data_IF_386890065759
#
_entry.id   IF_386890065759
#
_cell.length_a   1.000
_cell.length_b   1.000
_cell.length_c   1.000
_cell.angle_alpha   90.00
_cell.angle_beta   90.00
_cell.angle_gamma   90.00
#
_symmetry.space_group_name_H-M   'P 1'
#
loop_
_entity.id
_entity.type
_entity.pdbx_description
1 polymer ?
#
# COMPACT_ATOMS: atom_id res chain seq x y z
N UNK A 1 2.03 28.86 2.40
CA UNK A 1 2.67 27.52 1.98
C UNK A 1 3.11 26.94 3.54
N UNK A 2 2.54 25.61 3.54
CA UNK A 2 3.37 25.02 4.55
C UNK A 2 4.89 23.86 3.93
N UNK A 3 5.82 24.46 4.47
CA UNK A 3 7.21 23.55 4.39
C UNK A 3 7.47 22.65 5.35
N UNK A 4 7.97 21.51 5.00
CA UNK A 4 8.65 20.73 5.09
C UNK A 4 9.76 20.94 6.43
N UNK A 5 10.15 20.43 7.54
CA UNK A 5 11.39 20.53 7.91
C UNK A 5 12.48 19.65 8.27
N UNK A 6 12.39 18.50 7.79
CA UNK A 6 13.13 16.97 7.61
C UNK A 6 12.73 16.66 6.10
N UNK A 7 13.62 16.80 5.14
CA UNK A 7 13.33 16.02 3.74
C UNK A 7 13.93 14.46 3.53
N UNK A 8 13.73 13.43 4.51
CA UNK A 8 14.48 12.37 4.49
C UNK A 8 13.69 11.58 4.35
N UNK A 9 12.71 11.74 3.65
CA UNK A 9 11.98 10.32 3.56
C UNK A 9 12.50 9.14 2.93
N UNK A 10 11.50 7.90 3.17
CA UNK A 10 12.04 6.79 2.65
C UNK A 10 10.86 5.56 3.13
N UNK A 11 10.60 5.04 1.47
CA UNK A 11 8.97 4.31 1.63
C UNK A 11 9.44 3.39 0.85
N UNK A 12 9.71 1.90 1.61
CA UNK A 12 10.20 0.69 0.58
C UNK A 12 8.33 0.57 -0.01
N UNK A 13 8.78 0.38 -1.57
CA UNK A 13 7.81 0.25 -2.37
C UNK A 13 7.71 -1.55 -3.28
N UNK A 14 7.29 -2.13 -3.45
CA UNK A 14 7.61 -3.22 -4.45
C UNK A 14 6.99 -2.79 -5.77
N UNK A 15 7.72 -1.81 -6.28
CA UNK A 15 7.44 -1.14 -7.97
C UNK A 15 7.97 -2.68 -8.89
N UNK A 16 8.32 -3.17 -8.66
CA UNK A 16 8.56 -5.08 -9.61
C UNK A 16 7.26 -5.60 -9.58
N UNK A 17 6.43 -5.63 -8.86
CA UNK A 17 5.00 -5.95 -8.20
C UNK A 17 3.98 -5.44 -9.23
N UNK A 18 3.98 -3.81 -9.46
CA UNK A 18 3.61 -3.28 -10.21
C UNK A 18 4.08 -3.19 -11.50
N UNK A 19 4.96 -2.85 -11.85
CA UNK A 19 5.18 -2.96 -13.32
C UNK A 19 5.16 -3.88 -14.14
N UNK A 20 5.00 -5.39 -13.70
CA UNK A 20 4.38 -6.25 -14.48
C UNK A 20 2.88 -6.47 -14.22
N UNK A 21 2.46 -5.98 -15.44
CA UNK A 21 0.76 -5.86 -15.75
C UNK A 21 0.36 -7.18 -14.82
N UNK A 22 -0.23 -7.18 -14.05
CA UNK A 22 -1.10 -7.79 -13.31
C UNK A 22 -1.28 -9.35 -13.91
N UNK A 23 -0.37 -10.39 -13.89
CA UNK A 23 -0.56 -11.67 -14.85
C UNK A 23 -2.26 -12.19 -14.39
N UNK A 24 -3.20 -12.08 -14.61
CA UNK A 24 -4.41 -12.61 -14.69
C UNK A 24 -4.50 -14.61 -13.63
N UNK A 25 -3.47 -14.83 -14.27
CA UNK A 25 -3.01 -16.06 -13.74
C UNK A 25 -4.62 -16.68 -14.05
N UNK A 26 -5.29 -17.33 -13.23
CA UNK A 26 -6.45 -18.69 -13.22
C UNK A 26 -7.90 -17.84 -12.63
N UNK A 27 -7.42 -16.83 -12.23
CA UNK A 27 -8.86 -15.64 -12.10
C UNK A 27 -9.17 -15.01 -13.83
N UNK A 28 -10.79 -15.23 -13.64
CA UNK A 28 -11.60 -14.86 -14.78
C UNK A 28 -11.61 -13.24 -14.62
N UNK A 29 -12.30 -12.71 -13.70
CA UNK A 29 -12.92 -11.48 -12.93
C UNK A 29 -11.07 -10.51 -12.57
N UNK A 30 -10.86 -9.55 -12.87
CA UNK A 30 -9.86 -8.88 -12.43
C UNK A 30 -9.90 -8.83 -11.14
N UNK A 31 -8.81 -8.74 -10.60
CA UNK A 31 -8.84 -8.71 -8.90
C UNK A 31 -8.92 -6.73 -8.41
N UNK A 32 -9.30 -6.23 -9.37
CA UNK A 32 -9.96 -5.06 -9.59
C UNK A 32 -10.82 -5.03 -8.07
N UNK A 33 -10.64 -5.06 -6.80
CA UNK A 33 -11.41 -5.39 -5.64
C UNK A 33 -12.27 -4.05 -5.62
N UNK A 34 -12.13 -3.10 -6.05
CA UNK A 34 -12.43 -1.44 -6.11
C UNK A 34 -13.03 -0.83 -7.11
N UNK A 35 -13.87 0.31 -7.18
CA UNK A 35 -14.42 1.53 -7.49
C UNK A 35 -13.37 1.42 -9.20
N UNK A 36 -14.44 1.61 -9.89
CA UNK A 36 -13.46 2.55 -11.00
C UNK A 36 -12.66 3.41 -10.61
N UNK A 37 -13.03 4.36 -9.96
CA UNK A 37 -12.80 5.47 -9.52
C UNK A 37 -11.92 5.01 -8.34
N UNK A 38 -11.84 4.70 -7.30
CA UNK A 38 -10.78 4.24 -6.42
C UNK A 38 -9.41 3.68 -6.84
N UNK A 39 -9.97 2.72 -8.20
CA UNK A 39 -8.63 2.17 -8.66
C UNK A 39 -7.66 3.26 -9.45
N UNK A 40 -8.54 3.98 -10.16
CA UNK A 40 -7.89 5.25 -10.65
C UNK A 40 -7.18 5.89 -10.15
N UNK A 41 -7.67 6.68 -8.78
CA UNK A 41 -6.51 7.23 -7.90
C UNK A 41 -5.88 6.23 -7.20
N UNK A 42 -5.93 5.12 -7.01
CA UNK A 42 -4.96 4.13 -6.31
C UNK A 42 -3.61 3.86 -7.40
N UNK A 43 -3.86 4.15 -8.62
CA UNK A 43 -3.23 4.10 -9.64
C UNK A 43 -2.48 5.09 -10.15
N UNK A 44 -2.41 6.30 -9.44
CA UNK A 44 -2.36 7.72 -9.79
C UNK A 44 -1.60 7.79 -8.33
N UNK A 45 -0.24 7.25 -8.10
CA UNK A 45 0.51 7.84 -7.05
C UNK A 45 1.28 9.54 -6.99
N UNK A 46 0.58 10.40 -8.04
CA UNK A 46 0.94 11.78 -8.12
C UNK A 46 -0.34 12.50 -7.03
N UNK A 47 -1.51 11.69 -6.82
CA UNK A 47 -1.64 11.85 -5.68
C UNK A 47 -1.69 10.98 -4.42
N UNK A 48 -1.45 11.76 -3.40
CA UNK A 48 -1.14 10.34 -2.33
C UNK A 48 -2.33 10.33 -1.44
N UNK A 49 -2.23 9.01 -1.27
CA UNK A 49 -3.81 7.92 -0.90
C UNK A 49 -3.34 7.67 0.80
N UNK A 50 -4.35 7.95 1.17
CA UNK A 50 -4.76 7.10 2.61
C UNK A 50 -5.98 6.18 2.04
N UNK A 51 -5.83 4.76 2.72
CA UNK A 51 -6.68 4.05 3.06
C UNK A 51 -7.02 4.10 4.09
N UNK A 52 -8.11 4.11 4.74
CA UNK A 52 -8.75 3.82 6.06
C UNK A 52 -9.16 2.30 6.82
N UNK A 53 -8.25 1.53 6.82
CA UNK A 53 -8.63 1.01 7.85
C UNK A 53 -9.73 0.78 8.92
N UNK A 54 -10.37 0.57 8.23
CA UNK A 54 -11.79 -0.03 8.40
C UNK A 54 -11.60 -1.82 9.77
N UNK A 55 -11.35 -1.33 10.84
CA UNK A 55 -10.98 -2.75 11.83
C UNK A 55 -12.03 -3.60 11.59
N UNK A 56 -11.88 -5.00 12.75
CA UNK A 56 -12.38 -6.01 13.08
C UNK A 56 -13.68 -7.03 12.26
N UNK A 57 -14.53 -6.68 11.69
CA UNK A 57 -15.31 -7.73 10.80
C UNK A 57 -15.03 -7.51 9.29
N UNK A 58 -14.81 -6.23 8.62
CA UNK A 58 -14.39 -6.53 7.05
C UNK A 58 -12.86 -6.91 6.85
N UNK A 59 -11.66 -6.72 7.51
CA UNK A 59 -10.51 -7.46 7.40
C UNK A 59 -10.89 -8.51 7.77
N UNK A 60 -11.93 -9.16 9.08
CA UNK A 60 -11.98 -10.72 9.49
C UNK A 60 -12.84 -11.19 7.94
N UNK A 61 -13.29 -10.81 7.18
CA UNK A 61 -14.05 -11.35 6.13
C UNK A 61 -13.09 -11.21 4.99
N UNK A 62 -12.21 -10.63 4.63
CA UNK A 62 -11.16 -10.14 3.87
C UNK A 62 -10.30 -11.62 4.06
N UNK A 63 -10.17 -12.33 5.23
CA UNK A 63 -8.95 -12.96 5.30
C UNK A 63 -9.94 -14.34 5.76
N UNK A 64 -10.94 -14.34 5.23
CA UNK A 64 -12.15 -15.79 5.43
C UNK A 64 -11.95 -16.63 4.39
N UNK A 65 -11.52 -16.70 3.13
CA UNK A 65 -11.27 -16.92 2.20
C UNK A 65 -9.75 -18.23 2.41
N UNK A 66 -8.72 -17.17 2.51
CA UNK A 66 -7.45 -17.37 2.62
C UNK A 66 -7.26 -18.23 4.06
N UNK A 67 -8.43 -18.55 4.82
CA UNK A 67 -8.09 -18.90 5.52
C UNK A 67 -8.83 -20.08 5.36
N UNK A 68 -9.95 -20.29 4.77
CA UNK A 68 -10.51 -21.61 4.35
C UNK A 68 -10.06 -22.36 3.40
N UNK A 69 -9.54 -22.26 2.10
CA UNK A 69 -8.48 -22.72 1.18
C UNK A 69 -7.24 -23.21 1.60
N UNK A 70 -6.55 -22.09 2.69
CA UNK A 70 -5.44 -22.70 3.07
C UNK A 70 -5.82 -24.09 4.30
N UNK A 71 -6.69 -23.41 4.86
CA UNK A 71 -6.90 -24.73 6.12
C UNK A 71 -7.19 -25.78 5.70
N UNK A 72 -8.06 -26.02 3.96
CA UNK A 72 -8.80 -27.44 3.13
C UNK A 72 -7.41 -27.78 2.69
N UNK A 73 -6.41 -26.84 1.68
CA UNK A 73 -4.82 -27.55 1.12
C UNK A 73 -3.92 -28.13 2.61
N UNK A 74 -4.08 -27.35 3.57
CA UNK A 74 -3.35 -27.72 4.79
C UNK A 74 -3.55 -29.17 4.96
N UNK A 75 -5.02 -29.28 5.83
CA UNK A 75 -5.66 -30.64 6.04
C UNK A 75 -5.53 -31.78 4.81
N UNK A 76 -5.34 -31.40 3.42
CA UNK A 76 -5.00 -32.78 2.51
C UNK A 76 -3.52 -33.00 2.69
N UNK A 77 -2.56 -32.03 2.95
CA UNK A 77 -1.31 -32.28 3.12
C UNK A 77 -1.36 -33.26 4.17
N UNK A 78 -1.55 -32.81 5.64
CA UNK A 78 -2.08 -33.69 7.18
C UNK A 78 -2.22 -35.12 6.69
N UNK A 79 -3.33 -35.02 5.76
CA UNK A 79 -4.08 -36.25 5.69
C UNK A 79 -3.17 -37.44 4.87
N UNK A 80 -2.54 -36.99 3.78
CA UNK A 80 -1.65 -37.45 3.26
C UNK A 80 -0.35 -37.31 3.97
N UNK A 81 0.23 -36.63 4.83
CA UNK A 81 1.39 -37.18 5.93
C UNK A 81 1.16 -38.30 6.51
N UNK A 82 -0.14 -38.51 7.34
CA UNK A 82 -0.75 -39.57 8.40
C UNK A 82 -0.80 -40.02 7.54
N UNK A 83 -1.19 -40.64 6.54
CA UNK A 83 -1.20 -41.63 5.41
C UNK A 83 -0.21 -42.47 5.51
N UNK A 84 0.65 -42.12 5.20
CA UNK A 84 2.57 -42.32 5.02
C UNK A 84 2.93 -42.78 6.24
N UNK A 85 2.07 -43.12 7.31
CA UNK A 85 3.14 -43.36 8.59
C UNK A 85 1.69 -44.10 9.47
N UNK A 86 0.44 -44.16 8.54
CA UNK A 86 -0.16 -45.53 9.23
C UNK A 86 0.01 -46.71 8.76
N UNK A 87 0.50 -47.12 7.80
CA UNK A 87 0.83 -48.40 7.26
C UNK A 87 0.14 -49.34 6.41
N UNK A 88 -1.57 -48.61 5.79
CA UNK A 88 -2.59 -49.59 5.77
C UNK A 88 -2.43 -48.22 4.14
N UNK A 89 -1.80 -48.61 3.62
CA UNK A 89 -1.62 -48.66 1.90
C UNK A 89 -2.50 -49.25 1.04
N UNK A 90 -3.60 -48.36 0.98
CA UNK A 90 -4.91 -49.18 0.15
C UNK A 90 -4.40 -48.30 -1.35
N UNK A 91 -4.43 -48.64 -2.52
CA UNK A 91 -3.94 -47.69 -3.58
C UNK A 91 -5.80 -47.00 -3.81
N UNK A 92 -7.06 -47.80 -3.46
CA UNK A 92 -8.10 -47.40 -3.51
C UNK A 92 -7.85 -45.52 -2.63
N UNK A 93 -8.07 -45.91 -1.56
CA UNK A 93 -8.14 -44.61 -0.52
C UNK A 93 -6.96 -43.59 -0.74
N UNK A 94 -5.93 -43.54 -1.63
CA UNK A 94 -4.86 -42.89 -1.89
C UNK A 94 -5.66 -42.16 -3.12
N UNK A 95 -6.01 -43.03 -4.43
CA UNK A 95 -7.10 -42.61 -5.37
C UNK A 95 -8.13 -41.54 -4.81
N UNK A 96 -9.00 -42.50 -3.64
CA UNK A 96 -10.72 -41.36 -3.48
C UNK A 96 -10.08 -40.03 -2.66
N UNK A 97 -8.49 -39.70 -2.12
CA UNK A 97 -8.05 -38.76 -1.21
C UNK A 97 -7.25 -37.67 -2.31
N UNK A 98 -6.74 -38.42 -3.47
CA UNK A 98 -6.20 -37.33 -4.16
C UNK A 98 -7.06 -37.11 -5.17
N UNK A 99 -7.94 -37.93 -5.49
CA UNK A 99 -9.21 -36.93 -6.79
C UNK A 99 -9.81 -36.18 -5.77
N UNK A 100 -11.12 -36.99 -5.03
CA UNK A 100 -11.95 -36.53 -4.60
C UNK A 100 -11.74 -35.04 -4.16
N UNK A 101 -10.78 -35.10 -3.28
CA UNK A 101 -10.30 -33.97 -2.27
C UNK A 101 -9.80 -32.91 -2.72
N UNK A 102 -8.95 -33.16 -3.64
CA UNK A 102 -8.19 -32.66 -4.73
C UNK A 102 -8.64 -31.82 -5.49
N UNK A 103 -9.77 -32.30 -6.22
CA UNK A 103 -10.86 -31.33 -7.02
C UNK A 103 -11.78 -30.71 -5.96
N UNK A 104 -12.46 -31.06 -5.04
CA UNK A 104 -12.92 -30.55 -4.60
C UNK A 104 -12.25 -29.14 -3.83
N UNK A 105 -11.23 -29.23 -3.46
CA UNK A 105 -10.09 -27.87 -3.06
C UNK A 105 -10.22 -27.08 -3.78
N UNK A 106 -9.29 -27.44 -4.96
CA UNK A 106 -9.43 -26.54 -6.75
C UNK A 106 -11.03 -26.02 -7.14
N UNK A 107 -11.98 -26.85 -7.03
CA UNK A 107 -13.00 -25.85 -7.05
C UNK A 107 -13.63 -25.09 -6.16
N UNK A 108 -13.36 -24.95 -4.99
CA UNK A 108 -13.45 -23.96 -3.78
C UNK A 108 -12.57 -22.84 -4.08
N UNK A 109 -11.23 -23.16 -4.16
CA UNK A 109 -9.92 -22.14 -4.70
C UNK A 109 -10.48 -21.49 -5.42
N UNK A 110 -10.93 -21.98 -6.78
CA UNK A 110 -11.23 -21.61 -8.15
C UNK A 110 -12.71 -20.50 -8.06
N UNK A 111 -13.63 -20.94 -6.93
CA UNK A 111 -14.54 -20.65 -6.54
C UNK A 111 -14.30 -18.81 -5.59
N UNK A 112 -13.66 -19.05 -4.73
CA UNK A 112 -13.51 -18.21 -3.84
C UNK A 112 -12.54 -17.09 -5.03
N UNK A 113 -11.56 -17.52 -5.55
CA UNK A 113 -10.49 -16.71 -6.40
C UNK A 113 -11.72 -15.90 -7.69
N UNK A 114 -12.87 -16.03 -8.24
CA UNK A 114 -13.34 -15.31 -8.88
C UNK A 114 -14.74 -14.43 -8.27
N UNK A 115 -15.21 -15.07 -7.02
CA UNK A 115 -16.07 -14.11 -6.50
C UNK A 115 -15.75 -13.30 -5.56
N UNK A 116 -14.66 -13.44 -4.57
CA UNK A 116 -13.89 -12.69 -3.62
C UNK A 116 -13.83 -11.37 -3.60
N UNK A 117 -13.52 -11.00 -4.99
CA UNK A 117 -13.88 -9.38 -5.73
C UNK A 117 -14.72 -9.10 -5.01
N UNK A 118 -15.95 -9.85 -5.80
CA UNK A 118 -17.27 -8.91 -5.80
C UNK A 118 -17.62 -8.85 -4.54
N UNK A 119 -17.13 -9.54 -3.57
CA UNK A 119 -17.95 -9.46 -1.92
C UNK A 119 -17.05 -8.16 -1.35
N UNK A 120 -15.61 -8.39 -1.64
CA UNK A 120 -14.96 -6.93 -1.33
C UNK A 120 -15.38 -5.66 -1.94
N UNK A 121 -15.98 -5.44 -2.73
CA UNK A 121 -16.41 -4.16 -3.67
C UNK A 121 -17.62 -3.96 -2.79
N UNK A 122 -18.79 -5.09 -2.15
CA UNK A 122 -19.78 -4.51 -1.49
C UNK A 122 -19.16 -3.67 -0.44
N UNK A 123 -17.90 -4.46 0.39
CA UNK A 123 -17.85 -3.67 1.54
C UNK A 123 -17.68 -2.58 1.60
N UNK A 124 -17.12 -1.94 0.24
CA UNK A 124 -16.49 -0.55 0.43
C UNK A 124 -15.41 0.49 1.09
N UNK A 125 -14.74 0.85 0.39
CA UNK A 125 -13.23 1.70 1.00
C UNK A 125 -13.56 2.96 1.71
N UNK A 126 -13.13 3.40 2.99
CA UNK A 126 -13.47 4.84 3.17
C UNK A 126 -12.05 4.34 2.80
N UNK A 127 -11.25 5.82 2.27
CA UNK A 127 -10.29 6.28 2.08
C UNK A 127 -10.23 7.84 1.72
N UNK A 128 -9.10 8.67 1.64
CA UNK A 128 -8.98 9.96 1.63
C UNK A 128 -7.47 10.11 0.45
N UNK A 129 -7.47 11.32 0.01
CA UNK A 129 -6.74 11.58 -0.92
C UNK A 129 -6.25 13.00 -1.21
N UNK A 130 -5.03 13.01 -0.95
CA UNK A 130 -4.75 14.71 -1.41
C UNK A 130 -3.85 15.17 -2.94
N UNK A 131 -4.59 15.89 -3.64
CA UNK A 131 -4.65 16.34 -5.33
C UNK A 131 -3.55 17.49 -4.86
N UNK A 132 -2.49 17.40 -4.84
CA UNK A 132 -1.37 18.62 -5.17
C UNK A 132 -1.93 19.25 -6.35
N UNK A 133 -2.25 19.00 -7.64
CA UNK A 133 -2.82 19.89 -8.29
C UNK A 133 -3.47 21.06 -7.81
N UNK A 134 -4.47 20.41 -7.77
CA UNK A 134 -5.88 21.14 -6.99
C UNK A 134 -5.55 21.92 -5.96
N UNK A 135 -4.55 21.27 -4.92
CA UNK A 135 -4.44 21.90 -3.16
C UNK A 135 -5.77 21.42 -2.72
N UNK A 136 -6.46 20.21 -2.63
CA UNK A 136 -7.03 19.82 -2.00
C UNK A 136 -6.96 18.16 -1.57
N UNK A 137 -8.25 17.98 -0.43
CA UNK A 137 -7.93 17.06 0.35
C UNK A 137 -9.36 16.56 0.20
N UNK A 138 -9.50 14.89 -0.74
CA UNK A 138 -11.03 14.68 -1.28
C UNK A 138 -10.87 13.32 -0.05
N UNK A 139 -12.47 13.60 -0.32
CA UNK A 139 -12.81 11.90 0.80
C UNK A 139 -14.02 11.33 0.28
N UNK A 140 -14.05 9.81 0.31
CA UNK A 140 -14.85 9.15 -0.47
C UNK A 140 -16.25 9.00 0.41
N UNK A 141 -16.41 9.56 1.81
CA UNK A 141 -17.41 9.96 2.50
C UNK A 141 -18.22 11.02 2.99
N UNK A 142 -18.96 11.28 3.20
CA UNK A 142 -19.90 12.10 3.72
C UNK A 142 -19.11 12.87 4.27
N UNK A 143 -18.12 14.17 4.79
CA UNK A 143 -17.59 14.77 5.85
C UNK A 143 -18.37 15.82 6.05
N UNK A 144 -19.57 16.62 5.25
CA UNK A 144 -20.31 17.58 5.21
C UNK A 144 -19.59 19.00 4.35
N UNK A 145 -18.99 18.62 3.24
CA UNK A 145 -18.49 19.64 1.95
C UNK A 145 -19.60 19.84 1.33
N UNK A 146 -20.01 21.46 0.78
CA UNK A 146 -20.33 21.39 0.26
C UNK A 146 -19.73 21.55 -1.62
N UNK A 147 -18.03 21.66 -1.40
CA UNK A 147 -17.41 21.28 -2.71
C UNK A 147 -17.54 19.90 -2.74
N UNK A 148 -17.41 19.66 -4.21
CA UNK A 148 -16.86 18.14 -4.99
C UNK A 148 -16.31 18.35 -6.16
N UNK A 149 -15.23 17.43 -5.58
CA UNK A 149 -13.74 17.27 -6.89
C UNK A 149 -14.67 16.58 -8.30
N UNK A 150 -13.76 16.13 -8.96
CA UNK A 150 -13.87 15.54 -10.54
C UNK A 150 -14.40 14.21 -10.25
N UNK A 151 -14.36 13.81 -9.14
CA UNK A 151 -15.31 12.04 -8.54
C UNK A 151 -16.42 12.61 -8.41
N UNK A 152 -17.02 13.63 -7.70
CA UNK A 152 -17.81 13.95 -6.73
C UNK A 152 -17.70 13.61 -5.03
N UNK A 153 -16.85 13.31 -4.84
CA UNK A 153 -16.62 13.42 -3.16
C UNK A 153 -15.95 14.58 -2.85
N UNK A 154 -16.72 15.20 -2.40
CA UNK A 154 -16.29 15.74 -0.61
C UNK A 154 -14.92 16.31 -0.51
N UNK A 155 -14.44 17.88 -1.03
CA UNK A 155 -13.18 18.07 -1.15
C UNK A 155 -13.18 19.38 0.17
N UNK A 156 -11.75 19.26 0.83
CA UNK A 156 -11.65 20.41 1.33
C UNK A 156 -10.01 21.47 0.91
N UNK A 157 -10.06 22.47 0.94
CA UNK A 157 -8.58 23.03 0.40
C UNK A 157 -7.20 22.63 1.45
N UNK A 158 -6.43 22.17 0.71
CA UNK A 158 -5.12 21.57 1.97
C UNK A 158 -5.06 22.61 3.11
N UNK A 159 -4.62 23.46 3.26
CA UNK A 159 -4.47 24.22 4.43
C UNK A 159 -5.52 24.38 5.16
N UNK A 160 -6.64 23.68 5.26
CA UNK A 160 -7.83 23.98 6.59
C UNK A 160 -7.49 22.56 6.87
N UNK A 161 -7.18 21.12 6.14
CA UNK A 161 -6.51 20.33 7.62
C UNK A 161 -5.20 20.26 7.70
N UNK A 162 -5.31 19.95 9.46
CA UNK A 162 -4.23 20.02 9.94
C UNK A 162 -4.46 18.03 10.31
N UNK A 163 -2.93 18.49 11.11
CA UNK A 163 -2.15 16.68 11.13
C UNK A 163 -1.97 17.27 13.00
N UNK A 164 -2.83 16.10 13.53
CA UNK A 164 -2.52 15.90 14.85
C UNK A 164 -1.87 14.34 15.30
N UNK A 165 -0.58 14.62 16.10
CA UNK A 165 -0.47 13.45 16.78
C UNK A 165 -0.77 12.84 17.97
N UNK A 166 -1.37 11.47 18.17
CA UNK A 166 -2.18 11.41 19.43
C UNK A 166 -1.42 9.92 20.23
N UNK A 167 -1.36 10.04 20.79
CA UNK A 167 -1.03 8.56 21.62
C UNK A 167 -2.64 7.61 21.99
N UNK A 168 -2.15 6.46 22.00
CA UNK A 168 -3.32 5.37 22.25
C UNK A 168 -2.49 4.42 23.13
N UNK A 169 -3.21 4.06 24.05
CA UNK A 169 -2.40 2.82 24.72
C UNK A 169 -2.72 1.60 24.02
N UNK A 170 -1.98 0.83 23.03
CA UNK A 170 -2.43 -0.50 22.52
C UNK A 170 -2.43 -1.56 23.68
N UNK A 171 -2.73 -2.71 22.84
CA UNK A 171 -2.92 -3.93 23.51
C UNK A 171 -1.80 -4.30 24.32
N UNK A 172 -1.94 -4.78 25.63
CA UNK A 172 -0.63 -5.16 26.38
C UNK A 172 0.25 -3.64 27.16
N UNK A 173 -0.77 -2.59 26.77
CA UNK A 173 0.16 -1.56 28.00
C UNK A 173 1.33 -0.56 26.85
N UNK A 174 1.37 -1.36 25.98
CA UNK A 174 2.22 -0.26 25.15
C UNK A 174 1.66 0.73 24.37
N UNK A 175 2.32 2.12 24.26
CA UNK A 175 2.06 3.48 23.67
C UNK A 175 2.06 2.94 22.01
N UNK A 176 1.07 3.41 21.74
CA UNK A 176 0.92 3.87 20.24
C UNK A 176 0.32 5.25 19.53
N UNK A 177 1.42 5.81 18.46
CA UNK A 177 0.98 6.99 18.18
C UNK A 177 0.40 6.60 17.02
N UNK A 178 -0.74 7.83 16.66
CA UNK A 178 -0.97 7.91 15.39
C UNK A 178 -1.44 9.07 14.87
N UNK A 179 -1.32 9.43 13.49
CA UNK A 179 -1.84 10.91 13.08
C UNK A 179 -3.31 11.01 12.79
N UNK A 180 -4.12 12.01 13.69
CA UNK A 180 -5.36 12.33 13.06
C UNK A 180 -5.41 13.47 12.20
N UNK A 181 -5.78 13.41 11.04
CA UNK A 181 -6.23 14.35 10.10
C UNK A 181 -7.49 14.91 10.53
N UNK A 182 -7.51 16.17 10.62
CA UNK A 182 -8.46 17.02 11.45
C UNK A 182 -8.75 18.38 10.49
N UNK A 183 -9.96 18.70 10.15
CA UNK A 183 -10.52 20.48 9.47
C UNK A 183 -9.99 21.24 10.75
N UNK A 184 -9.30 22.52 10.32
CA UNK A 184 -9.42 23.55 11.33
C UNK A 184 -10.17 24.07 12.77
N UNK A 185 -12.00 24.04 11.42
CA UNK A 185 -13.08 24.37 12.23
C UNK A 185 -13.82 22.76 12.46
N UNK A 186 -13.23 22.45 13.55
CA UNK A 186 -13.58 20.96 14.17
C UNK A 186 -14.87 20.75 14.51
N UNK A 187 -15.07 21.85 14.61
CA UNK A 187 -17.05 21.74 15.57
C UNK A 187 -17.96 21.83 14.32
N UNK A 188 -17.26 22.48 13.29
CA UNK A 188 -18.49 22.92 12.34
C UNK A 188 -18.13 21.24 11.13
N UNK A 189 -17.09 20.75 11.32
CA UNK A 189 -17.18 19.31 10.43
C UNK A 189 -16.13 18.53 11.12
N UNK A 190 -16.82 17.61 12.25
CA UNK A 190 -16.19 16.75 13.32
C UNK A 190 -16.01 15.67 12.30
N UNK A 191 -16.85 15.56 11.31
CA UNK A 191 -16.61 13.92 10.20
C UNK A 191 -15.36 13.79 9.78
N UNK A 192 -14.54 15.26 9.32
CA UNK A 192 -13.08 15.19 8.91
C UNK A 192 -12.33 15.13 9.86
N UNK A 193 -12.54 13.69 10.43
CA UNK A 193 -11.24 13.53 11.45
C UNK A 193 -10.75 11.66 11.29
N UNK A 194 -9.87 11.55 10.55
CA UNK A 194 -9.20 10.43 9.86
C UNK A 194 -8.08 10.03 10.99
N UNK A 195 -8.02 8.80 11.33
CA UNK A 195 -7.14 8.13 11.75
C UNK A 195 -6.17 7.44 10.59
N UNK A 196 -4.74 7.82 10.34
CA UNK A 196 -4.32 7.48 9.47
C UNK A 196 -3.18 6.94 10.37
N UNK A 197 -3.06 5.46 10.04
CA UNK A 197 -1.90 4.37 10.17
C UNK A 197 -0.59 4.76 9.75
N UNK A 198 0.43 4.64 10.38
CA UNK A 198 1.96 4.81 9.99
C UNK A 198 2.92 3.87 10.00
N UNK A 199 3.33 3.72 8.75
CA UNK A 199 4.19 2.50 8.20
C UNK A 199 5.12 2.61 8.99
N UNK A 200 5.34 1.54 10.41
CA UNK A 200 6.48 1.41 11.02
C UNK A 200 6.21 0.85 12.63
N UNK A 201 7.20 1.09 13.29
CA UNK A 201 6.57 0.17 14.24
C UNK A 201 6.02 1.45 15.35
N UNK A 202 4.73 1.29 15.33
CA UNK A 202 4.07 2.13 16.16
C UNK A 202 3.68 2.81 17.81
N UNK A 203 5.54 2.17 18.42
CA UNK A 203 5.17 2.89 19.36
C UNK A 203 6.21 4.18 19.27
N UNK A 204 6.48 4.75 18.12
CA UNK A 204 7.72 5.74 17.96
C UNK A 204 6.46 7.26 17.23
N UNK A 205 6.64 7.94 17.60
CA UNK A 205 6.14 9.01 17.58
C UNK A 205 6.92 9.96 15.75
N UNK A 206 7.90 9.51 15.90
CA UNK A 206 9.27 9.75 14.83
C UNK A 206 8.24 8.98 13.29
N UNK A 207 7.88 8.24 13.70
CA UNK A 207 7.07 7.63 12.17
C UNK A 207 5.56 8.62 11.86
N UNK A 208 4.86 9.10 12.76
CA UNK A 208 3.84 9.91 13.09
C UNK A 208 4.10 11.29 11.94
N UNK A 209 5.28 12.17 12.47
CA UNK A 209 6.21 13.06 12.14
C UNK A 209 6.58 13.12 10.29
N UNK A 210 7.29 11.54 10.03
CA UNK A 210 8.19 11.51 9.08
C UNK A 210 6.84 11.33 7.62
N UNK A 211 5.58 11.10 8.45
CA UNK A 211 4.74 10.80 7.29
C UNK A 211 4.40 12.02 6.80
N UNK A 212 3.94 12.55 8.25
CA UNK A 212 3.18 13.67 7.93
C UNK A 212 3.98 15.16 7.16
N UNK A 213 5.29 15.00 7.38
CA UNK A 213 6.80 15.78 6.83
C UNK A 213 6.37 15.37 4.89
N UNK A 214 5.85 14.16 4.64
CA UNK A 214 5.89 13.13 3.81
C UNK A 214 4.66 13.55 2.56
N UNK A 215 3.99 13.86 3.56
CA UNK A 215 2.24 14.59 2.99
C UNK A 215 2.50 16.15 2.42
N UNK A 216 3.43 16.72 3.13
CA UNK A 216 3.94 18.41 3.31
C UNK A 216 4.61 18.15 2.22
N UNK A 217 5.60 17.20 1.87
CA UNK A 217 6.47 17.33 0.67
C UNK A 217 5.55 17.31 -0.61
N UNK A 218 4.80 16.25 -0.65
CA UNK A 218 3.91 15.93 -1.63
C UNK A 218 3.16 16.85 -1.90
N UNK A 219 2.12 17.78 -1.29
CA UNK A 219 1.62 18.37 -1.42
C UNK A 219 2.34 19.95 -1.72
N UNK A 220 3.60 20.22 -1.46
CA UNK A 220 4.78 21.41 -2.47
C UNK A 220 4.65 21.40 -3.68
N UNK A 221 3.51 22.23 -4.42
CA UNK A 221 3.59 22.02 -6.11
C UNK A 221 4.66 23.23 -6.31
N UNK A 222 6.00 23.76 -5.51
CA UNK A 222 7.02 24.74 -6.10
C UNK A 222 8.19 23.37 -6.14
N UNK A 223 8.37 22.43 -5.94
CA UNK A 223 9.29 21.22 -5.95
C UNK A 223 9.00 20.48 -6.45
N UNK A 224 9.88 19.40 -7.44
CA UNK A 224 9.33 18.25 -8.11
C UNK A 224 8.80 17.45 -6.60
N UNK A 225 8.23 16.30 -7.07
CA UNK A 225 7.71 14.93 -6.26
C UNK A 225 8.77 14.48 -5.74
N UNK A 226 8.75 14.01 -4.59
CA UNK A 226 9.98 13.85 -3.65
C UNK A 226 9.97 12.20 -4.65
N UNK A 227 11.78 12.19 -4.56
CA UNK A 227 12.41 11.08 -5.04
C UNK A 227 12.53 9.92 -4.75
N UNK A 228 11.43 9.39 -4.25
CA UNK A 228 11.50 7.68 -3.42
C UNK A 228 10.82 6.42 -4.23
N UNK A 229 10.74 5.56 -3.84
CA UNK A 229 10.02 4.29 -4.80
C UNK A 229 8.45 4.55 -4.74
N UNK A 230 7.91 5.10 -3.71
CA UNK A 230 6.42 4.97 -3.98
C UNK A 230 5.96 5.95 -5.31
N UNK A 231 6.50 6.93 -5.58
CA UNK A 231 6.10 7.77 -7.22
C UNK A 231 6.72 7.27 -8.05
N UNK A 232 7.91 5.86 -8.35
CA UNK A 232 9.01 5.63 -9.52
C UNK A 232 7.85 6.14 -10.81
N UNK A 233 6.69 5.49 -10.26
CA UNK A 233 5.90 5.04 -11.76
C UNK A 233 5.13 6.30 -12.30
N UNK A 234 4.96 6.87 -11.27
CA UNK A 234 4.17 8.11 -11.34
C UNK A 234 5.10 9.30 -11.73
N UNK A 235 6.13 9.29 -11.62
CA UNK A 235 6.77 10.95 -11.46
C UNK A 235 7.09 11.35 -13.12
N UNK A 236 6.71 10.36 -14.41
CA UNK A 236 6.41 10.82 -15.48
C UNK A 236 5.19 12.13 -15.62
N UNK A 237 4.12 11.68 -14.71
CA UNK A 237 2.77 12.16 -14.89
C UNK A 237 2.97 13.55 -14.25
N UNK A 238 3.37 14.06 -13.36
CA UNK A 238 3.33 15.31 -12.72
C UNK A 238 4.52 16.29 -13.83
N UNK A 239 3.99 17.27 -14.07
CA UNK A 239 5.14 18.16 -15.03
C UNK A 239 5.93 18.98 -14.52
N UNK A 240 5.87 19.25 -13.51
CA UNK A 240 6.98 19.80 -12.81
C UNK A 240 7.91 18.50 -12.86
N UNK A 241 7.99 17.66 -11.77
CA UNK A 241 8.85 16.71 -11.75
C UNK A 241 9.45 15.78 -13.17
N UNK A 242 8.42 15.32 -14.17
CA UNK A 242 9.02 15.35 -15.72
C UNK A 242 9.95 16.34 -16.31
N UNK A 243 10.37 17.39 -15.92
CA UNK A 243 10.64 18.73 -16.17
C UNK A 243 12.03 18.50 -15.71
N UNK A 244 11.96 18.87 -14.52
CA UNK A 244 13.01 18.49 -13.09
C UNK A 244 14.06 16.81 -13.78
N UNK A 245 13.34 15.99 -14.26
CA UNK A 245 13.92 14.27 -14.23
C UNK A 245 14.44 14.94 -15.72
N UNK A 246 13.86 15.21 -16.71
CA UNK A 246 14.59 15.55 -18.01
C UNK A 246 15.86 16.19 -18.05
N UNK A 247 15.54 17.51 -17.29
CA UNK A 247 16.72 18.48 -17.05
C UNK A 247 17.91 18.05 -16.49
N UNK A 248 17.72 17.18 -15.65
CA UNK A 248 19.21 16.43 -14.86
C UNK A 248 19.71 14.64 -15.23
N UNK A 249 18.58 14.34 -16.26
CA UNK A 249 19.12 13.15 -17.02
C UNK A 249 19.05 12.05 -16.02
N UNK A 250 17.69 11.95 -15.18
CA UNK A 250 17.71 11.22 -14.40
C UNK A 250 17.33 9.35 -15.01
N UNK A 251 17.79 8.90 -14.19
CA UNK A 251 18.00 7.55 -14.70
C UNK A 251 16.37 6.85 -14.57
N UNK A 252 15.94 6.57 -16.20
CA UNK A 252 14.15 5.55 -15.78
C UNK A 252 14.36 4.43 -14.78
N UNK A 253 13.25 4.27 -14.51
CA UNK A 253 12.93 3.63 -13.05
C UNK A 253 14.30 2.78 -12.19
N UNK A 254 14.55 4.07 -12.01
CA UNK A 254 15.80 3.95 -10.71
C UNK A 254 15.41 3.50 -9.61
N UNK A 255 14.01 3.53 -8.90
CA UNK A 255 14.08 3.33 -7.68
C UNK A 255 13.27 1.15 -7.86
N UNK A 256 13.33 1.18 -9.08
CA UNK A 256 12.58 -0.68 -9.79
C UNK A 256 13.83 -1.28 -9.62
N UNK A 257 15.24 -0.83 -9.74
CA UNK A 257 16.27 -1.00 -10.25
C UNK A 257 17.06 -1.64 -8.38
N UNK A 258 16.05 -1.49 -7.20
CA UNK A 258 16.37 -2.14 -5.95
C UNK A 258 15.63 -2.88 -5.43
N UNK A 259 16.59 -3.80 -5.23
CA UNK A 259 15.64 -5.60 -4.73
C UNK A 259 14.96 -4.68 -3.23
N UNK A 260 13.77 -5.46 -2.91
CA UNK A 260 13.41 -5.04 -1.44
C UNK A 260 13.82 -4.97 -0.08
N UNK A 261 15.17 -6.03 -0.79
CA UNK A 261 16.15 -5.72 0.94
C UNK A 261 17.34 -4.33 0.52
N UNK A 262 17.83 -4.03 -0.52
CA UNK A 262 18.20 -2.94 -0.24
C UNK A 262 17.40 -1.26 -0.18
N UNK A 263 16.15 -1.76 -0.91
CA UNK A 263 15.11 -0.80 0.31
C UNK A 263 15.26 -0.51 1.37
N UNK A 264 14.68 -2.10 2.12
CA UNK A 264 14.76 -1.71 3.46
C UNK A 264 16.26 -1.21 4.11
N UNK A 265 17.32 -1.56 3.34
CA UNK A 265 18.72 -0.84 3.89
C UNK A 265 18.45 0.14 4.14
N UNK A 266 18.14 0.75 3.07
CA UNK A 266 18.62 2.35 2.44
C UNK A 266 17.16 3.13 3.79
N UNK A 267 16.31 2.52 3.87
CA UNK A 267 15.05 2.62 4.79
C UNK A 267 15.73 2.87 6.27
N UNK A 268 16.66 1.95 6.66
CA UNK A 268 17.19 1.76 8.24
C UNK A 268 17.94 3.21 7.99
N UNK A 269 18.80 3.48 7.20
CA UNK A 269 19.72 4.56 7.18
C UNK A 269 18.69 5.93 7.32
N UNK A 270 17.50 6.48 6.66
CA UNK A 270 17.07 7.37 6.51
C UNK A 270 15.93 7.47 8.05
N UNK A 271 16.06 5.98 8.45
CA UNK A 271 15.44 5.85 9.96
C UNK A 271 16.26 6.22 11.08
N UNK A 272 17.70 6.08 11.29
CA UNK A 272 18.87 6.29 11.87
C UNK A 272 18.91 7.70 11.95
N UNK A 273 19.01 8.12 10.97
CA UNK A 273 19.44 10.03 10.35
C UNK A 273 18.12 10.57 10.91
N UNK A 274 16.56 10.02 11.16
CA UNK A 274 15.33 10.57 11.28
C UNK A 274 15.42 10.76 12.92
N UNK A 275 15.98 9.67 13.93
CA UNK A 275 16.25 9.26 15.00
C UNK A 275 16.48 10.42 16.14
N UNK A 276 17.70 11.24 15.75
CA UNK A 276 17.90 11.99 16.51
C UNK A 276 17.63 13.58 15.97
N UNK A 277 16.48 13.57 14.79
CA UNK A 277 15.94 14.80 14.57
C UNK A 277 15.10 15.52 15.18
N UNK A 278 14.93 16.75 16.03
CA UNK A 278 13.51 17.59 16.39
C UNK A 278 12.57 18.10 15.56
N UNK A 279 11.58 17.00 15.37
CA UNK A 279 10.27 17.67 14.28
C UNK A 279 9.94 18.89 14.50
N UNK A 280 9.67 19.42 16.29
CA UNK A 280 8.93 20.67 16.86
C UNK A 280 9.89 22.11 16.47
N UNK A 281 11.36 21.55 16.96
CA UNK A 281 12.27 23.07 16.75
C UNK A 281 13.59 22.79 16.02
N UNK A 282 13.66 21.89 15.29
CA UNK A 282 15.33 21.52 14.48
C UNK A 282 15.01 22.35 13.26
N UNK A 283 16.53 22.14 12.93
CA UNK A 283 16.12 23.55 12.04
C UNK A 283 15.83 22.54 10.30
N UNK A 284 15.51 23.54 9.29
CA UNK A 284 15.17 22.72 8.33
C UNK A 284 16.29 22.11 7.23
N UNK A 285 15.96 20.70 6.90
CA UNK A 285 17.39 20.01 6.53
C UNK A 285 17.04 19.98 5.06
N UNK A 286 18.57 20.17 4.56
CA UNK A 286 18.75 19.63 3.16
C UNK A 286 17.94 18.60 2.17
N UNK A 287 17.29 18.90 1.21
CA UNK A 287 16.25 17.67 0.34
C UNK A 287 17.43 16.50 -0.07
N UNK A 288 17.49 15.42 -0.51
CA UNK A 288 18.36 14.54 -1.29
C UNK A 288 17.24 14.64 -2.46
N UNK A 289 17.69 15.37 -3.45
CA UNK A 289 16.81 16.10 -4.65
C UNK A 289 17.26 14.95 -5.26
N UNK A 290 18.61 14.28 -5.96
CA UNK A 290 19.20 13.71 -6.95
C UNK A 290 19.05 12.39 -6.05
N UNK A 291 19.11 11.33 -5.64
CA UNK A 291 19.37 10.13 -5.09
C UNK A 291 19.94 9.16 -5.96
N UNK A 292 20.15 9.74 -7.00
CA UNK A 292 20.68 8.62 -8.25
C UNK A 292 21.94 9.12 -8.18
N UNK A 293 22.49 10.05 -7.96
CA UNK A 293 24.01 10.48 -7.65
C UNK A 293 24.56 9.61 -5.89
N UNK A 294 23.68 9.67 -5.54
CA UNK A 294 24.12 9.09 -4.49
C UNK A 294 24.19 7.40 -4.14
N UNK A 295 23.19 7.03 -4.48
CA UNK A 295 23.33 5.41 -4.61
C UNK A 295 22.53 4.93 -5.84
N UNK A 296 23.34 3.51 -5.71
CA UNK A 296 23.57 2.47 -7.33
C UNK A 296 22.22 1.64 -7.45
N UNK A 297 21.56 1.08 -8.16
CA UNK A 297 20.91 0.21 -8.35
C UNK A 297 21.76 -1.14 -8.05
N UNK A 298 20.86 -2.39 -7.76
CA UNK A 298 21.70 -4.20 -7.63
C UNK A 298 21.49 -4.36 -9.02
N UNK A 299 19.84 -4.68 -9.50
CA UNK A 299 19.56 -5.20 -10.62
C UNK A 299 19.62 -4.14 -11.87
N UNK A 300 20.12 -4.94 -12.98
CA UNK A 300 20.27 -4.22 -14.47
C UNK A 300 18.85 -3.96 -15.17
N UNK A 301 18.77 -2.95 -15.84
CA UNK A 301 17.66 -2.89 -16.64
C UNK A 301 17.19 -4.25 -17.27
N UNK A 302 17.23 -5.30 -17.99
CA UNK A 302 17.09 -6.38 -18.52
C UNK A 302 16.75 -6.87 -17.02
N UNK A 303 17.30 -7.27 -15.95
CA UNK A 303 16.80 -8.00 -14.47
C UNK A 303 15.60 -7.04 -14.46
N UNK A 304 15.20 -5.66 -14.46
CA UNK A 304 13.78 -4.98 -13.80
C UNK A 304 13.12 -4.95 -14.75
N UNK A 305 13.17 -5.42 -16.36
CA UNK A 305 11.97 -5.99 -16.95
C UNK A 305 11.80 -7.49 -17.46
N UNK A 306 12.52 -7.94 -16.62
CA UNK A 306 11.94 -9.63 -16.52
C UNK A 306 10.44 -9.62 -15.96
N UNK A 307 9.32 -9.80 -16.78
CA UNK A 307 8.32 -10.43 -16.28
C UNK A 307 8.19 -11.41 -15.52
N UNK A 308 7.08 -11.52 -14.38
CA UNK A 308 6.79 -12.52 -13.29
C UNK A 308 6.17 -13.49 -13.82
N UNK A 309 6.49 -14.87 -13.74
CA UNK A 309 5.98 -16.47 -14.21
C UNK A 309 4.80 -16.58 -14.37
N UNK A 310 3.80 -17.02 -15.17
CA UNK A 310 2.34 -17.30 -14.89
C UNK A 310 2.29 -18.04 -14.33
N UNK A 311 3.27 -19.27 -14.04
CA UNK A 311 2.92 -21.06 -13.31
C UNK A 311 3.11 -20.42 -11.60
N UNK A 312 4.23 -19.11 -11.11
CA UNK A 312 4.00 -18.85 -9.58
C UNK A 312 3.01 -17.82 -9.29
N UNK A 313 2.03 -17.27 -10.13
CA UNK A 313 1.02 -16.38 -9.78
C UNK A 313 -0.07 -17.47 -9.79
N UNK A 314 -0.35 -18.46 -10.73
CA UNK A 314 -1.62 -19.38 -10.81
C UNK A 314 -1.74 -20.54 -9.55
N UNK A 315 0.04 -20.81 -9.07
CA UNK A 315 -0.13 -21.98 -7.87
C UNK A 315 -0.60 -20.96 -7.03
N UNK A 316 -0.47 -19.47 -6.48
CA UNK A 316 -0.23 -18.83 -5.33
C UNK A 316 -1.84 -18.70 -5.45
N UNK A 317 -2.87 -18.46 -6.29
CA UNK A 317 -4.05 -17.88 -6.41
C UNK A 317 -4.97 -19.70 -6.15
N UNK A 318 -4.27 -20.85 -6.68
CA UNK A 318 -4.86 -21.78 -6.21
C UNK A 318 -4.74 -22.49 -4.65
N UNK A 319 -3.56 -21.88 -4.26
CA UNK A 319 -3.34 -22.02 -2.60
C UNK A 319 -3.87 -21.25 -1.73
N UNK A 320 -4.27 -20.20 -2.48
CA UNK A 320 -5.05 -19.38 -1.17
C UNK A 320 -6.05 -18.78 -1.58
N UNK A 321 -6.82 -19.10 -2.93
CA UNK A 321 -8.17 -18.47 -3.59
C UNK A 321 -7.93 -17.59 -3.41
N UNK A 322 -7.20 -16.29 -3.54
CA UNK A 322 -6.98 -14.92 -3.71
C UNK A 322 -6.59 -14.75 -5.62
N UNK A 323 -7.04 -13.40 -5.75
CA UNK A 323 -6.51 -12.92 -7.16
C UNK A 323 -5.15 -12.38 -7.21
#
# INVERSE_FOLDING_TARGET
MRSTRYNGFFEEYNILHFMGGRKKGLALFDSETDGEDFQTIQREMWRFHLVLDEGGVKRFLMFLPLGLCGGLWFLLLFNIVLYFFLEDITNEGLIDLFSGRFLFNLVISLFFLNIYPYFLRMLGHKYAYFDRVTQTVSFSFDVGSDELDEFGNQCFPWLDIEAEIFEQIGDMGVPRFFVRLVHKERDKYPKVSLRMDVVGIQNSAMYCHLRWELIIRHMDNTKPLPDIPIYELDRSKDDLTREFDKQNNRPKLFWAGFSLGEQSRLKRLYEEDAADFNFTYGPEREEIVKPWLKWKPDLTQEQVNKKQSFIKVALIQVLTGLP
#
